data_IF_146309023525
#
_entry.id   IF_146309023525
#
_cell.length_a   1.000
_cell.length_b   1.000
_cell.length_c   1.000
_cell.angle_alpha   90.00
_cell.angle_beta   90.00
_cell.angle_gamma   90.00
#
_symmetry.space_group_name_H-M   'P 1'
#
loop_
_entity.id
_entity.type
_entity.pdbx_description
1 polymer ?
#
# COMPACT_ATOMS: atom_id res chain seq x y z
N UNK A 1 -5.34 8.38 24.02
CA UNK A 1 -6.34 8.55 23.23
C UNK A 1 -6.48 7.64 21.52
N UNK A 2 -7.29 6.65 21.41
CA UNK A 2 -6.89 6.02 20.07
C UNK A 2 -7.59 6.93 19.27
N UNK A 3 -7.24 7.55 17.85
CA UNK A 3 -7.07 8.85 16.66
C UNK A 3 -8.70 8.14 16.06
N UNK A 4 -9.84 8.83 16.37
CA UNK A 4 -10.93 8.72 15.29
C UNK A 4 -10.42 8.31 13.92
N UNK A 5 -10.70 7.35 13.31
CA UNK A 5 -11.03 7.04 12.11
C UNK A 5 -11.10 8.66 10.92
N UNK A 6 -10.39 8.84 9.73
CA UNK A 6 -11.84 9.85 9.03
C UNK A 6 -12.75 9.83 8.74
N UNK A 7 -13.76 10.98 9.49
CA UNK A 7 -14.91 10.58 8.88
C UNK A 7 -15.76 10.69 7.41
N UNK A 8 -16.63 10.48 7.24
CA UNK A 8 -17.05 10.14 5.72
C UNK A 8 -16.53 11.89 5.02
N UNK A 9 -17.64 13.18 6.28
CA UNK A 9 -17.33 13.96 5.21
C UNK A 9 -15.44 14.70 5.27
N UNK A 10 -14.90 13.85 6.45
CA UNK A 10 -13.31 14.62 5.91
C UNK A 10 -13.08 13.48 4.59
N UNK A 11 -13.37 12.43 4.28
CA UNK A 11 -12.76 11.65 3.21
C UNK A 11 -13.35 12.47 1.77
N UNK A 12 -14.37 12.97 1.97
CA UNK A 12 -15.12 13.88 0.61
C UNK A 12 -13.96 15.09 0.48
N UNK A 13 -14.12 15.96 1.57
CA UNK A 13 -13.42 16.99 1.28
C UNK A 13 -12.22 17.25 0.98
N UNK A 14 -11.01 15.87 1.41
CA UNK A 14 -9.77 15.59 0.99
C UNK A 14 -9.60 15.48 -0.48
N UNK A 15 -10.75 14.78 -1.02
CA UNK A 15 -11.14 14.18 -2.46
C UNK A 15 -11.75 15.24 -3.35
N UNK A 16 -12.30 16.29 -2.92
CA UNK A 16 -12.88 17.22 -3.60
C UNK A 16 -11.61 18.25 -3.74
N UNK A 17 -10.55 18.45 -2.73
CA UNK A 17 -10.29 19.70 -2.76
C UNK A 17 -8.59 18.99 -3.65
N UNK A 18 -8.37 17.13 -3.74
CA UNK A 18 -7.41 17.12 -4.05
C UNK A 18 -8.26 17.35 -6.19
N UNK A 19 -9.36 16.83 -6.31
CA UNK A 19 -9.87 16.88 -7.39
C UNK A 19 -9.27 18.35 -7.65
N UNK A 20 -9.90 19.66 -7.25
CA UNK A 20 -10.37 20.83 -7.79
C UNK A 20 -9.01 21.55 -7.94
N UNK A 21 -7.67 21.20 -7.24
CA UNK A 21 -6.38 21.57 -7.39
C UNK A 21 -6.06 20.60 -8.76
N UNK A 22 -6.61 19.85 -9.26
CA UNK A 22 -5.50 19.20 -11.10
C UNK A 22 -4.98 17.70 -10.80
N UNK A 23 -5.66 17.40 -9.54
CA UNK A 23 -4.66 15.64 -8.50
C UNK A 23 -5.42 15.02 -9.94
N UNK A 24 -4.71 13.75 -9.88
CA UNK A 24 -5.30 12.40 -10.72
C UNK A 24 -6.46 12.09 -9.90
N UNK A 25 -7.66 11.71 -10.89
CA UNK A 25 -8.81 10.99 -10.63
C UNK A 25 -8.33 9.17 -9.95
N UNK A 26 -7.47 9.12 -9.44
CA UNK A 26 -7.52 7.82 -8.53
C UNK A 26 -7.04 7.71 -7.53
N UNK A 27 -8.04 7.39 -6.80
CA UNK A 27 -7.44 7.29 -5.20
C UNK A 27 -7.95 5.41 -4.32
N UNK A 28 -6.55 5.75 -3.62
CA UNK A 28 -6.60 4.15 -2.99
C UNK A 28 -6.83 4.54 -1.35
N UNK A 29 -7.73 3.80 -1.23
CA UNK A 29 -8.09 3.44 0.31
C UNK A 29 -7.14 2.49 0.94
N UNK A 30 -6.53 2.68 1.71
CA UNK A 30 -5.45 1.67 2.62
C UNK A 30 -5.57 1.49 4.13
N UNK A 31 -4.28 0.95 4.52
CA UNK A 31 -3.60 0.99 5.70
C UNK A 31 -5.62 0.29 6.76
N UNK A 32 -4.69 -0.83 7.24
CA UNK A 32 -5.11 -1.69 8.33
C UNK A 32 -6.05 -2.19 7.63
N UNK A 33 -7.35 -2.00 7.74
CA UNK A 33 -8.19 -2.80 6.91
C UNK A 33 -9.78 -2.15 6.93
N UNK A 34 -9.73 -1.40 5.55
CA UNK A 34 -10.75 -0.55 5.07
C UNK A 34 -11.94 -1.00 5.12
N UNK A 35 -12.30 -2.58 5.06
CA UNK A 35 -13.49 -2.97 5.02
C UNK A 35 -14.26 -2.93 6.30
N UNK A 36 -13.58 -2.97 7.38
CA UNK A 36 -14.36 -2.77 9.15
C UNK A 36 -14.39 -1.24 9.27
N UNK A 37 -13.95 -0.29 8.49
CA UNK A 37 -14.27 0.95 8.07
C UNK A 37 -16.03 1.71 8.36
N UNK A 38 -16.15 2.65 9.27
CA UNK A 38 -17.69 3.28 9.52
C UNK A 38 -17.64 3.83 10.16
N UNK A 39 -18.80 5.05 9.48
CA UNK A 39 -19.02 6.50 10.27
C UNK A 39 -20.40 6.61 10.39
N UNK A 40 -20.30 6.68 11.50
CA UNK A 40 -22.29 6.45 11.72
C UNK A 40 -23.27 5.28 10.34
N UNK A 41 -24.12 5.45 9.93
CA UNK A 41 -24.59 4.84 9.23
C UNK A 41 -23.55 4.25 7.99
N UNK A 42 -22.64 5.53 7.57
CA UNK A 42 -21.66 4.93 6.50
C UNK A 42 -20.74 3.99 6.46
N UNK A 43 -20.85 3.44 5.32
CA UNK A 43 -19.89 1.94 4.87
C UNK A 43 -18.39 2.20 4.16
N UNK A 44 -17.85 1.49 4.27
CA UNK A 44 -16.85 1.79 2.78
C UNK A 44 -16.98 1.49 1.72
N UNK A 45 -18.60 0.62 1.54
CA UNK A 45 -18.66 0.42 -0.01
C UNK A 45 -19.45 2.10 -0.36
N UNK A 46 -20.21 2.78 0.61
CA UNK A 46 -20.98 4.29 0.28
C UNK A 46 -19.38 4.98 -0.25
N UNK A 47 -18.48 4.95 0.62
CA UNK A 47 -17.50 5.85 0.41
C UNK A 47 -16.74 6.00 -0.77
N UNK A 48 -16.71 4.85 -1.42
CA UNK A 48 -16.58 4.24 -2.89
C UNK A 48 -17.75 4.44 -3.60
N UNK A 49 -18.45 4.06 -3.49
CA UNK A 49 -19.80 5.03 -4.16
C UNK A 49 -19.53 6.80 -4.76
N UNK A 50 -19.95 6.91 -3.68
CA UNK A 50 -19.65 8.73 -3.85
C UNK A 50 -18.47 9.33 -4.44
N UNK A 51 -16.95 8.54 -4.36
CA UNK A 51 -15.92 8.64 -5.20
C UNK A 51 -16.01 8.50 -6.70
N UNK A 52 -16.88 7.56 -6.83
CA UNK A 52 -16.98 7.10 -7.78
C UNK A 52 -17.85 7.81 -9.02
N UNK A 53 -19.04 8.44 -8.16
CA UNK A 53 -19.85 9.46 -8.41
C UNK A 53 -19.23 10.83 -8.87
N UNK A 54 -18.23 11.14 -8.18
CA UNK A 54 -16.87 12.19 -8.66
C UNK A 54 -15.93 12.07 -9.36
N UNK A 55 -16.03 10.49 -10.49
CA UNK A 55 -15.19 10.75 -11.03
C UNK A 55 -13.47 9.81 -11.15
N UNK A 56 -13.56 9.82 -9.71
CA UNK A 56 -12.51 8.97 -9.27
C UNK A 56 -12.56 7.81 -9.55
N UNK A 57 -11.68 7.05 -9.86
CA UNK A 57 -11.74 5.57 -9.83
C UNK A 57 -10.66 4.92 -8.66
N UNK A 58 -11.39 3.90 -8.06
CA UNK A 58 -11.11 4.00 -6.54
C UNK A 58 -10.20 2.42 -6.79
N UNK A 59 -9.71 2.20 -6.00
CA UNK A 59 -8.96 1.11 -5.16
C UNK A 59 -8.59 0.82 -4.08
N UNK A 60 -8.73 -0.29 -3.27
CA UNK A 60 -8.70 -1.05 -1.91
C UNK A 60 -7.45 -1.25 -1.59
N UNK A 61 -6.74 -1.29 -0.49
CA UNK A 61 -6.00 -2.25 -0.49
C UNK A 61 -6.28 -3.23 0.93
N UNK A 62 -6.65 -4.15 1.20
CA UNK A 62 -6.98 -5.04 2.22
C UNK A 62 -6.45 -6.55 2.23
N UNK A 63 -6.74 -6.95 3.67
CA UNK A 63 -6.03 -8.05 4.09
C UNK A 63 -6.97 -9.66 3.56
N UNK A 64 -7.98 -9.45 3.11
CA UNK A 64 -8.76 -10.46 2.24
C UNK A 64 -9.65 -11.05 3.01
N UNK A 65 -9.35 -11.07 4.46
CA UNK A 65 -10.61 -11.49 5.13
C UNK A 65 -11.76 -11.58 5.47
N UNK A 66 -12.32 -9.84 4.75
CA UNK A 66 -13.85 -10.04 5.11
C UNK A 66 -14.49 -9.64 3.26
N UNK A 67 -13.64 -10.18 2.32
CA UNK A 67 -14.15 -10.33 0.95
C UNK A 67 -15.31 -11.19 0.28
N UNK A 68 -15.10 -12.23 1.20
CA UNK A 68 -16.63 -13.38 1.34
C UNK A 68 -17.98 -12.02 1.28
N UNK A 69 -17.82 -11.25 2.22
CA UNK A 69 -19.03 -10.97 2.31
C UNK A 69 -19.31 -9.53 1.63
N UNK A 70 -18.29 -8.56 1.76
CA UNK A 70 -18.29 -7.45 0.68
C UNK A 70 -18.08 -7.28 -0.91
N UNK A 71 -17.37 -8.34 -1.16
CA UNK A 71 -16.93 -8.42 -2.46
C UNK A 71 -18.50 -7.97 -3.77
N UNK A 72 -19.76 -8.37 -3.85
CA UNK A 72 -20.63 -8.14 -4.31
C UNK A 72 -20.87 -6.39 -4.15
N UNK A 73 -20.79 -5.89 -3.02
CA UNK A 73 -20.98 -4.56 -2.64
C UNK A 73 -20.12 -3.52 -2.83
N UNK A 74 -18.74 -3.79 -3.19
CA UNK A 74 -17.74 -3.42 -3.44
C UNK A 74 -17.75 -3.07 -5.02
N UNK A 75 -18.13 -4.50 -5.47
CA UNK A 75 -18.48 -4.34 -7.02
C UNK A 75 -19.61 -3.19 -7.70
N UNK A 76 -20.68 -3.37 -6.86
CA UNK A 76 -21.98 -2.36 -7.23
C UNK A 76 -21.47 -0.88 -6.75
N UNK A 77 -20.53 -0.51 -5.69
CA UNK A 77 -20.47 0.75 -5.45
C UNK A 77 -19.20 1.10 -6.53
N UNK A 78 -18.99 0.51 -7.78
CA UNK A 78 -17.67 0.84 -8.84
C UNK A 78 -16.62 0.51 -8.21
N UNK A 79 -15.96 -0.18 -7.29
CA UNK A 79 -14.49 -0.68 -7.10
C UNK A 79 -13.72 -0.81 -8.26
N UNK A 80 -12.83 -0.31 -8.61
CA UNK A 80 -12.16 -0.85 -9.67
C UNK A 80 -10.70 -1.95 -9.64
N UNK A 81 -10.26 -2.05 -8.59
CA UNK A 81 -9.34 -2.89 -8.30
C UNK A 81 -9.44 -3.03 -6.42
N UNK A 82 -9.39 -4.19 -6.34
CA UNK A 82 -8.78 -5.17 -4.80
C UNK A 82 -7.18 -5.45 -5.21
N UNK A 83 -6.53 -4.67 -4.15
CA UNK A 83 -5.20 -4.93 -3.52
C UNK A 83 -5.13 -6.01 -2.15
N UNK A 84 -4.52 -7.10 -2.28
CA UNK A 84 -4.36 -7.62 -0.90
C UNK A 84 -3.24 -8.16 -1.03
N UNK A 85 -3.16 -8.87 0.21
CA UNK A 85 -1.73 -9.39 1.59
C UNK A 85 -1.33 -10.88 0.81
N UNK A 86 -1.10 -11.39 0.24
CA UNK A 86 -1.14 -12.68 0.09
C UNK A 86 0.25 -13.20 -0.23
N UNK A 87 0.97 -13.63 1.44
CA UNK A 87 2.44 -14.11 1.72
C UNK A 87 2.34 -15.60 1.69
N UNK A 88 1.59 -16.46 1.19
CA UNK A 88 2.17 -18.08 1.19
C UNK A 88 0.78 -18.93 1.14
N UNK A 89 0.51 -19.67 -0.12
CA UNK A 89 -0.38 -20.60 -0.33
C UNK A 89 -0.80 -21.86 0.58
N UNK A 90 0.11 -21.80 1.33
CA UNK A 90 0.33 -22.69 2.36
C UNK A 90 -0.48 -22.01 3.55
N UNK A 91 -1.95 -22.68 3.90
CA UNK A 91 -2.74 -22.43 4.66
C UNK A 91 -2.05 -22.09 6.35
N UNK A 92 -0.91 -23.24 6.65
CA UNK A 92 -0.21 -23.17 7.86
C UNK A 92 0.73 -21.77 7.76
N UNK A 93 1.40 -21.65 6.64
CA UNK A 93 2.22 -20.51 6.36
C UNK A 93 1.60 -19.37 6.45
N UNK A 94 0.45 -19.10 5.95
CA UNK A 94 -0.68 -18.17 5.69
C UNK A 94 -0.96 -17.39 7.01
N UNK A 95 -1.21 -18.36 7.87
CA UNK A 95 -1.54 -18.47 9.30
C UNK A 95 -0.72 -17.94 10.25
N UNK A 96 0.48 -18.49 10.06
CA UNK A 96 1.50 -18.14 10.92
C UNK A 96 2.22 -16.76 10.16
N UNK A 97 1.98 -16.36 9.03
CA UNK A 97 2.85 -14.72 8.63
C UNK A 97 1.48 -13.69 9.49
N UNK A 98 0.68 -14.15 8.96
CA UNK A 98 -0.60 -13.00 9.47
C UNK A 98 -1.06 -13.11 11.31
N UNK A 99 0.32 -13.36 11.99
CA UNK A 99 0.31 -13.37 13.30
C UNK A 99 -1.25 -14.85 13.62
N UNK A 100 -1.34 -15.50 13.67
CA UNK A 100 -2.46 -16.50 13.81
C UNK A 100 -3.59 -16.12 13.45
N UNK A 101 -4.11 -15.22 12.73
CA UNK A 101 -5.34 -14.64 12.61
C UNK A 101 -5.59 -14.76 11.46
N UNK A 102 -5.32 -15.23 10.19
CA UNK A 102 -5.29 -15.40 8.74
C UNK A 102 -6.23 -16.35 8.75
N UNK A 103 -7.29 -16.81 8.26
CA UNK A 103 -8.01 -18.12 7.75
C UNK A 103 -7.70 -18.52 6.49
N UNK A 104 -6.94 -19.09 5.71
CA UNK A 104 -6.52 -18.91 3.94
C UNK A 104 -7.89 -19.29 3.41
N UNK A 105 -8.53 -20.39 3.81
CA UNK A 105 -10.18 -20.95 2.58
C UNK A 105 -11.11 -19.57 2.93
N UNK A 106 -11.25 -18.73 3.63
CA UNK A 106 -11.95 -17.51 4.39
C UNK A 106 -11.40 -16.75 2.93
N UNK A 107 -9.84 -16.70 3.30
CA UNK A 107 -9.51 -15.59 2.02
C UNK A 107 -9.21 -15.83 1.11
N UNK A 108 -9.72 -17.22 0.15
CA UNK A 108 -9.53 -17.81 -0.86
C UNK A 108 -10.83 -17.71 -1.24
N UNK A 109 -12.09 -17.43 -0.38
CA UNK A 109 -13.26 -18.05 -1.08
C UNK A 109 -13.68 -15.84 -1.45
N UNK A 110 -13.16 -15.45 -0.67
CA UNK A 110 -13.17 -14.17 -0.76
C UNK A 110 -12.69 -13.44 -2.63
N UNK A 111 -11.44 -13.79 -2.62
CA UNK A 111 -10.74 -14.06 -3.86
C UNK A 111 -11.57 -14.30 -4.78
N UNK A 112 -11.94 -15.39 -5.01
CA UNK A 112 -13.00 -16.11 -5.77
C UNK A 112 -14.09 -14.96 -6.24
N UNK A 113 -15.05 -15.12 -4.98
CA UNK A 113 -16.08 -13.80 -5.14
C UNK A 113 -16.22 -12.79 -5.50
N UNK A 114 -14.79 -11.98 -5.30
CA UNK A 114 -13.89 -10.71 -6.10
C UNK A 114 -14.05 -10.84 -7.80
N UNK A 115 -13.18 -11.81 -7.47
CA UNK A 115 -12.64 -12.13 -8.93
C UNK A 115 -14.26 -12.37 -10.10
N UNK A 116 -15.04 -13.34 -9.35
CA UNK A 116 -16.10 -13.28 -10.31
C UNK A 116 -17.44 -12.37 -10.42
N UNK A 117 -17.17 -11.47 -9.56
CA UNK A 117 -18.12 -10.09 -9.80
C UNK A 117 -17.08 -9.04 -10.74
N UNK A 118 -16.26 -9.40 -11.06
CA UNK A 118 -15.64 -8.99 -12.20
C UNK A 118 -14.66 -7.88 -11.86
N UNK A 119 -14.50 -7.83 -9.99
CA UNK A 119 -13.33 -6.97 -9.72
C UNK A 119 -12.39 -7.60 -9.98
N UNK A 120 -10.94 -6.22 -10.88
CA UNK A 120 -9.77 -6.63 -10.45
C UNK A 120 -8.97 -6.89 -9.67
N UNK A 121 -8.08 -7.79 -9.21
CA UNK A 121 -7.22 -8.03 -8.48
C UNK A 121 -6.05 -8.29 -8.33
N UNK A 122 -4.90 -7.36 -7.29
CA UNK A 122 -3.82 -8.02 -7.42
C UNK A 122 -3.40 -8.05 -6.23
N UNK A 123 -2.16 -8.66 -5.96
CA UNK A 123 -1.68 -10.08 -5.00
C UNK A 123 -0.29 -9.00 -4.38
N UNK A 124 -0.28 -8.90 -2.97
CA UNK A 124 0.84 -8.07 -2.54
C UNK A 124 1.92 -9.38 -1.51
N UNK A 125 2.96 -9.64 -2.20
CA UNK A 125 3.65 -10.59 -1.34
C UNK A 125 4.98 -10.04 -0.28
N UNK A 126 5.54 -9.73 0.47
CA UNK A 126 6.41 -9.51 0.96
C UNK A 126 7.29 -10.90 0.77
N UNK A 127 8.89 -10.74 0.44
CA UNK A 127 9.39 -11.65 0.75
C UNK A 127 10.13 -11.99 1.80
N UNK A 128 10.02 -13.06 2.74
CA UNK A 128 10.81 -13.36 3.86
C UNK A 128 11.87 -14.43 3.60
N UNK A 129 12.84 -14.36 4.31
CA UNK A 129 13.87 -15.72 4.18
C UNK A 129 13.06 -16.74 5.10
N UNK A 130 13.08 -17.87 4.37
CA UNK A 130 12.52 -19.16 4.76
C UNK A 130 11.40 -19.09 4.28
N UNK A 131 10.28 -18.27 3.82
CA UNK A 131 8.99 -18.41 3.11
C UNK A 131 8.52 -18.12 1.60
N UNK A 132 9.65 -18.28 0.92
CA UNK A 132 9.76 -18.39 -0.68
C UNK A 132 9.34 -19.49 -1.24
N UNK A 133 9.05 -20.76 -0.90
CA UNK A 133 9.25 -21.93 -1.61
C UNK A 133 7.89 -22.26 -2.21
N UNK A 134 6.87 -21.95 -2.28
CA UNK A 134 5.83 -21.92 -2.29
C UNK A 134 5.08 -20.41 -3.40
N UNK A 135 6.16 -19.80 -3.91
CA UNK A 135 5.58 -18.62 -5.51
C UNK A 135 5.25 -19.23 -6.38
N UNK A 136 6.09 -20.68 -6.52
CA UNK A 136 5.73 -21.05 -7.75
C UNK A 136 3.89 -21.40 -7.57
N UNK A 137 3.21 -21.74 -6.63
CA UNK A 137 1.94 -21.84 -6.41
C UNK A 137 1.22 -20.76 -6.94
N UNK A 138 1.67 -19.65 -6.58
CA UNK A 138 0.82 -18.32 -5.95
C UNK A 138 1.02 -17.98 -7.84
N UNK A 139 2.09 -18.06 -8.60
CA UNK A 139 2.54 -17.63 -9.77
C UNK A 139 1.83 -18.41 -10.90
N UNK A 140 1.22 -19.77 -10.92
CA UNK A 140 0.01 -21.19 -11.88
C UNK A 140 -1.00 -19.74 -11.56
N UNK A 141 -1.43 -19.38 -9.90
CA UNK A 141 -3.33 -18.89 -9.86
C UNK A 141 -2.87 -17.69 -10.23
N UNK A 142 -1.76 -16.46 -10.65
CA UNK A 142 -1.59 -15.28 -10.99
C UNK A 142 -2.20 -15.55 -12.96
N UNK A 143 -1.11 -16.45 -13.15
CA UNK A 143 -1.53 -16.78 -14.69
C UNK A 143 -3.01 -17.35 -14.84
N UNK A 144 -3.49 -18.46 -14.55
CA UNK A 144 -4.42 -18.25 -14.34
C UNK A 144 -6.04 -17.41 -13.99
N UNK A 145 -5.42 -16.64 -13.48
CA UNK A 145 -6.72 -15.25 -13.12
C UNK A 145 -6.25 -14.30 -13.86
N UNK A 146 -4.99 -14.14 -14.77
CA UNK A 146 -4.34 -12.83 -15.53
C UNK A 146 -4.07 -11.51 -14.76
N UNK A 147 -3.69 -12.25 -12.94
CA UNK A 147 -3.74 -11.40 -11.84
C UNK A 147 -2.36 -10.65 -12.04
N UNK A 148 -2.13 -9.93 -10.94
CA UNK A 148 -0.56 -9.23 -11.17
C UNK A 148 -0.37 -9.54 -9.08
N UNK A 149 0.84 -10.01 -9.46
CA UNK A 149 1.53 -10.01 -8.15
C UNK A 149 2.93 -9.07 -7.96
N UNK A 150 2.76 -8.27 -6.97
CA UNK A 150 3.84 -7.86 -6.50
C UNK A 150 4.95 -8.18 -5.57
N UNK A 151 6.03 -8.29 -5.75
CA UNK A 151 7.03 -8.99 -4.61
C UNK A 151 7.66 -7.91 -3.98
N UNK A 152 7.41 -7.62 -2.73
CA UNK A 152 8.42 -6.35 -2.35
C UNK A 152 9.46 -7.34 -1.09
N UNK A 153 10.74 -6.60 -1.43
CA UNK A 153 11.30 -7.07 0.29
C UNK A 153 10.83 -6.40 1.56
N UNK A 154 11.84 -6.63 2.79
CA UNK A 154 11.46 -6.13 3.60
C UNK A 154 11.83 -4.73 4.21
N UNK A 155 11.01 -4.08 4.10
CA UNK A 155 11.32 -2.38 4.39
C UNK A 155 12.22 -2.38 5.55
N UNK A 156 13.06 -2.22 5.65
CA UNK A 156 14.13 -1.54 6.55
C UNK A 156 13.72 -0.18 7.37
N UNK A 157 13.42 -0.20 8.67
CA UNK A 157 13.05 1.00 9.36
C UNK A 157 14.29 0.66 10.74
N UNK A 158 14.55 2.12 11.28
CA UNK A 158 15.04 1.57 12.62
C UNK A 158 13.94 0.74 14.21
N UNK A 159 12.77 0.88 13.76
CA UNK A 159 11.98 -0.18 14.62
C UNK A 159 12.28 -1.74 14.00
N UNK A 160 12.40 -2.09 12.47
CA UNK A 160 12.46 -3.34 12.51
C UNK A 160 13.86 -3.51 11.86
N UNK A 161 14.81 -3.09 12.02
CA UNK A 161 16.23 -3.38 12.46
C UNK A 161 16.06 -4.83 12.44
N UNK A 162 15.97 -5.05 13.39
CA UNK A 162 16.32 -6.74 13.91
C UNK A 162 15.69 -7.64 13.13
N UNK A 163 14.39 -7.34 12.72
CA UNK A 163 13.52 -8.23 12.20
C UNK A 163 14.01 -8.36 10.34
N UNK A 164 14.83 -7.12 9.68
CA UNK A 164 14.98 -7.19 8.62
C UNK A 164 16.38 -7.71 8.27
N UNK A 165 16.87 -7.91 9.58
CA UNK A 165 18.30 -8.41 9.81
C UNK A 165 18.09 -10.32 9.62
N UNK A 166 16.96 -10.21 10.41
CA UNK A 166 16.90 -12.00 10.81
C UNK A 166 15.98 -12.53 9.11
N UNK A 167 15.11 -11.38 8.47
CA UNK A 167 14.05 -12.04 7.47
C UNK A 167 14.28 -11.22 6.30
N UNK A 168 15.63 -10.35 6.15
CA UNK A 168 15.38 -10.15 4.73
C UNK A 168 15.65 -11.21 3.47
N UNK A 169 14.63 -10.93 2.50
CA UNK A 169 15.00 -11.85 1.36
C UNK A 169 15.18 -10.78 0.32
N UNK A 170 16.37 -11.16 -0.31
CA UNK A 170 16.24 -10.40 -1.86
C UNK A 170 15.83 -11.28 -2.70
N UNK A 171 15.42 -10.51 -3.82
CA UNK A 171 14.16 -10.68 -4.87
C UNK A 171 14.93 -11.30 -6.14
N UNK A 172 16.05 -11.20 -6.14
CA UNK A 172 16.62 -11.67 -7.59
C UNK A 172 16.72 -12.71 -7.38
N UNK A 173 17.44 -13.57 -6.23
CA UNK A 173 17.17 -15.03 -6.37
C UNK A 173 16.24 -15.85 -6.93
N UNK A 174 14.79 -15.06 -5.83
CA UNK A 174 13.68 -15.90 -6.09
C UNK A 174 12.73 -15.32 -7.75
N UNK A 175 13.15 -14.46 -8.26
CA UNK A 175 12.65 -13.93 -9.71
C UNK A 175 13.62 -15.03 -10.39
N UNK A 176 14.96 -14.91 -10.33
CA UNK A 176 15.55 -16.22 -11.08
C UNK A 176 15.76 -17.38 -10.92
N UNK A 177 15.00 -17.67 -10.18
CA UNK A 177 14.36 -18.95 -9.40
C UNK A 177 13.07 -19.36 -10.29
N UNK A 178 12.15 -18.77 -9.94
CA UNK A 178 10.63 -19.19 -9.80
C UNK A 178 10.30 -18.06 -10.79
N UNK A 179 10.66 -16.99 -11.11
CA UNK A 179 9.79 -15.94 -12.32
C UNK A 179 10.67 -15.95 -13.58
N UNK A 180 11.71 -15.53 -13.65
CA UNK A 180 12.28 -16.09 -15.00
C UNK A 180 12.03 -17.11 -15.95
N UNK A 181 12.10 -18.09 -15.30
CA UNK A 181 11.39 -19.43 -16.40
C UNK A 181 9.71 -19.22 -16.91
N UNK A 182 9.12 -18.43 -16.38
CA UNK A 182 7.48 -18.36 -17.06
C UNK A 182 7.51 -16.79 -17.44
N UNK A 183 8.61 -16.02 -17.66
CA UNK A 183 8.75 -15.25 -18.57
C UNK A 183 8.73 -14.93 -19.95
N UNK A 184 8.07 -14.22 -20.34
CA UNK A 184 8.05 -14.31 -22.11
C UNK A 184 8.58 -12.38 -21.95
N UNK A 185 8.32 -11.60 -21.38
CA UNK A 185 9.11 -9.90 -21.53
C UNK A 185 8.87 -9.51 -20.31
N UNK A 186 10.33 -8.74 -20.24
CA UNK A 186 10.79 -7.66 -18.91
C UNK A 186 10.69 -6.47 -19.44
N UNK A 187 9.60 -5.75 -18.41
CA UNK A 187 9.42 -4.29 -19.11
C UNK A 187 10.14 -3.06 -17.88
N UNK A 188 10.47 -2.18 -18.14
CA UNK A 188 11.06 -1.46 -16.80
C UNK A 188 9.81 -0.33 -16.81
N UNK A 189 9.39 0.18 -16.16
CA UNK A 189 8.20 0.55 -15.44
C UNK A 189 9.01 1.91 -14.88
N UNK A 190 9.13 2.68 -15.26
CA UNK A 190 10.04 4.39 -14.72
C UNK A 190 8.47 4.59 -13.71
N UNK A 191 9.21 5.54 -12.43
CA UNK A 191 8.41 6.50 -11.82
C UNK A 191 9.07 7.91 -11.75
N UNK A 192 8.37 9.14 -11.70
CA UNK A 192 8.82 10.20 -11.35
C UNK A 192 9.72 10.51 -10.01
N UNK A 193 8.83 10.11 -9.00
CA UNK A 193 9.14 10.18 -7.75
C UNK A 193 9.66 9.30 -7.21
N UNK A 194 9.38 8.00 -7.38
CA UNK A 194 9.77 7.03 -6.93
C UNK A 194 10.57 5.93 -7.72
N UNK A 195 11.00 4.90 -7.07
CA UNK A 195 11.74 4.16 -7.31
C UNK A 195 10.99 3.31 -8.93
N UNK A 196 12.27 3.15 -9.67
CA UNK A 196 11.12 2.17 -10.91
C UNK A 196 10.86 0.65 -10.25
N UNK A 197 10.53 0.05 -11.64
CA UNK A 197 10.18 -1.24 -11.10
C UNK A 197 10.55 -1.80 -12.41
N UNK A 198 10.80 -3.23 -12.13
CA UNK A 198 10.55 -4.24 -13.14
C UNK A 198 9.19 -5.00 -13.22
N UNK A 199 8.53 -5.19 -14.51
CA UNK A 199 7.36 -5.94 -14.51
C UNK A 199 7.46 -6.59 -16.14
N UNK A 200 7.55 -7.91 -15.41
CA UNK A 200 7.98 -9.72 -15.86
C UNK A 200 6.31 -10.31 -16.43
N UNK A 201 6.10 -10.23 -17.61
CA UNK A 201 4.78 -10.56 -18.18
C UNK A 201 4.82 -12.25 -18.44
N UNK A 202 4.28 -12.64 -17.48
CA UNK A 202 4.29 -14.20 -17.49
C UNK A 202 3.74 -14.75 -19.06
N UNK A 203 4.15 -15.86 -19.33
CA UNK A 203 3.59 -16.98 -20.84
C UNK A 203 2.27 -17.70 -20.50
N UNK A 204 1.72 -17.62 -19.21
CA UNK A 204 0.22 -17.75 -19.07
C UNK A 204 -0.60 -16.76 -18.58
N UNK A 205 -0.28 -15.78 -18.62
CA UNK A 205 -0.95 -14.48 -18.65
C UNK A 205 -0.63 -13.78 -17.47
N UNK A 206 -0.83 -12.47 -17.04
CA UNK A 206 -0.81 -12.08 -15.84
C UNK A 206 1.08 -11.09 -15.86
N UNK A 207 1.40 -10.97 -14.29
CA UNK A 207 2.48 -10.27 -14.56
C UNK A 207 2.98 -9.96 -12.76
N UNK A 208 4.40 -10.25 -12.99
CA UNK A 208 4.63 -9.99 -11.45
C UNK A 208 6.03 -8.62 -11.80
N UNK A 209 5.66 -7.94 -10.55
CA UNK A 209 6.08 -7.13 -10.50
C UNK A 209 7.48 -6.65 -9.33
N UNK A 210 8.84 -6.20 -9.85
CA UNK A 210 9.19 -6.26 -8.42
C UNK A 210 10.16 -4.47 -8.24
N UNK A 211 10.22 -4.06 -6.74
CA UNK A 211 10.72 -2.43 -6.95
C UNK A 211 12.02 -2.71 -7.49
N UNK A 212 12.50 -1.83 -7.62
CA UNK A 212 14.44 -1.61 -8.12
C UNK A 212 14.82 -1.32 -6.96
N UNK A 213 15.85 -1.74 -6.40
CA UNK A 213 16.69 -1.09 -5.04
C UNK A 213 17.69 -0.12 -5.43
N UNK A 214 17.82 -0.02 -6.71
CA UNK A 214 18.48 0.86 -7.38
C UNK A 214 18.86 2.24 -6.37
N UNK A 215 19.82 2.84 -5.97
CA UNK A 215 19.96 4.23 -5.43
C UNK A 215 19.68 5.82 -5.73
N UNK A 216 19.00 5.45 -6.92
CA UNK A 216 19.15 6.65 -8.14
C UNK A 216 18.28 7.46 -8.22
N UNK A 217 17.01 7.24 -8.03
CA UNK A 217 15.96 8.51 -8.32
C UNK A 217 15.35 8.58 -6.79
N UNK A 218 16.39 9.78 -5.93
CA UNK A 218 15.91 10.33 -4.81
C UNK A 218 15.95 11.66 -5.75
N UNK A 219 14.82 12.03 -6.42
CA UNK A 219 14.91 13.13 -7.39
C UNK A 219 14.40 14.44 -6.46
N UNK A 220 13.98 14.30 -5.26
CA UNK A 220 13.79 15.27 -4.32
C UNK A 220 15.23 15.95 -3.35
N UNK A 221 15.02 17.09 -3.08
CA UNK A 221 16.42 17.59 -2.40
C UNK A 221 16.09 17.81 -1.07
N UNK A 222 15.05 17.23 -0.53
CA UNK A 222 14.97 16.73 0.83
C UNK A 222 15.19 14.90 1.13
N UNK A 223 15.58 14.18 -0.06
CA UNK A 223 15.98 12.84 -0.05
C UNK A 223 17.56 12.99 -0.31
N UNK A 224 18.18 13.99 -0.48
CA UNK A 224 19.49 14.24 -0.92
C UNK A 224 20.57 14.46 0.63
N UNK A 225 19.69 15.26 1.56
CA UNK A 225 19.91 15.81 3.17
C UNK A 225 19.62 14.70 3.78
N UNK A 226 18.64 13.49 3.78
CA UNK A 226 17.63 13.06 4.70
C UNK A 226 18.99 12.05 5.37
N UNK A 227 18.98 11.89 6.39
CA UNK A 227 19.39 11.17 7.32
C UNK A 227 19.16 9.55 7.61
N UNK A 228 18.46 8.99 7.05
CA UNK A 228 18.16 7.70 6.39
C UNK A 228 18.60 7.14 4.86
N UNK A 229 19.29 8.25 4.32
CA UNK A 229 19.87 7.85 2.79
C UNK A 229 20.47 6.88 2.71
N UNK A 230 21.17 6.35 3.50
CA UNK A 230 21.39 4.82 3.06
C UNK A 230 21.12 3.62 3.37
N UNK A 231 20.02 3.31 4.58
CA UNK A 231 19.12 2.52 4.47
C UNK A 231 17.45 2.97 3.73
N UNK A 232 17.65 3.84 3.49
CA UNK A 232 15.76 3.89 3.00
C UNK A 232 16.05 3.44 1.45
N UNK A 233 14.83 2.46 1.48
CA UNK A 233 14.78 1.81 0.02
C UNK A 233 13.26 2.33 -0.49
N UNK A 234 12.59 3.51 0.15
CA UNK A 234 11.44 4.22 -0.49
C UNK A 234 11.62 5.34 -1.16
N UNK A 235 11.92 6.61 -0.94
CA UNK A 235 12.44 7.63 -1.50
C UNK A 235 10.90 8.12 -1.32
N UNK A 236 10.15 9.65 -1.89
CA UNK A 236 9.00 10.24 -2.35
C UNK A 236 9.02 8.87 -2.67
N UNK A 237 7.18 8.67 -2.75
CA UNK A 237 6.45 7.62 -3.79
C UNK A 237 5.31 8.94 -4.51
N UNK A 238 5.32 7.91 -5.73
CA UNK A 238 4.01 8.43 -6.33
C UNK A 238 2.55 8.86 -5.79
N UNK A 239 2.63 8.39 -4.41
CA UNK A 239 1.81 9.01 -3.66
C UNK A 239 1.53 9.51 -2.85
N UNK A 240 0.29 10.43 -2.55
CA UNK A 240 0.14 11.35 -1.63
C UNK A 240 -0.88 10.34 -0.49
N UNK A 241 -0.43 10.51 0.74
CA UNK A 241 -1.47 10.24 2.10
C UNK A 241 -1.62 10.92 2.71
N UNK A 242 -2.89 10.86 2.69
CA UNK A 242 -3.83 11.52 4.03
C UNK A 242 -4.00 10.70 5.24
N UNK A 243 -3.82 10.98 6.38
CA UNK A 243 -3.73 10.06 7.89
C UNK A 243 -5.22 10.42 8.46
N UNK A 244 -6.10 10.06 9.30
CA UNK A 244 -6.64 10.70 10.15
C UNK A 244 -6.56 11.89 10.82
N UNK A 245 -5.34 12.49 11.37
CA UNK A 245 -5.19 13.59 11.59
C UNK A 245 -5.09 14.21 10.55
N UNK A 246 -5.69 14.22 9.35
CA UNK A 246 -5.78 14.99 8.48
C UNK A 246 -4.68 15.83 7.49
N UNK A 247 -3.33 14.57 7.85
CA UNK A 247 -2.01 14.93 7.85
C UNK A 247 -1.41 14.44 6.23
N UNK A 248 -1.62 15.54 5.67
CA UNK A 248 -0.73 14.99 4.04
C UNK A 248 0.75 14.79 4.18
N UNK A 249 1.17 13.54 3.69
CA UNK A 249 2.77 13.75 3.70
C UNK A 249 3.02 12.66 2.44
N UNK A 250 4.19 12.84 1.95
CA UNK A 250 4.96 12.30 0.34
C UNK A 250 5.90 11.03 1.23
N UNK A 251 6.58 11.06 2.20
CA UNK A 251 7.25 10.03 3.01
C UNK A 251 7.00 9.34 4.15
N UNK A 252 7.27 8.49 4.32
CA UNK A 252 6.84 7.58 5.43
C UNK A 252 8.02 7.85 6.85
N UNK A 253 9.14 7.61 5.91
CA UNK A 253 9.88 7.85 6.94
C UNK A 253 10.06 9.73 7.67
N UNK A 254 10.12 10.31 6.74
CA UNK A 254 9.67 12.27 6.53
C UNK A 254 8.20 12.67 6.88
N UNK A 255 7.78 11.87 7.92
CA UNK A 255 6.17 12.66 7.86
C UNK A 255 6.60 14.46 8.58
N UNK A 256 8.07 14.87 8.52
CA UNK A 256 7.86 16.32 8.92
C UNK A 256 7.59 16.80 7.62
N UNK A 257 7.57 16.65 6.58
CA UNK A 257 7.57 17.04 5.27
C UNK A 257 5.98 17.32 4.93
N UNK A 258 5.24 16.84 6.07
CA UNK A 258 4.02 16.87 5.22
C UNK A 258 3.05 17.94 5.72
N UNK A 259 1.73 18.40 6.43
CA UNK A 259 0.92 19.40 6.44
C UNK A 259 -0.48 19.25 6.70
N UNK A 260 -1.09 20.16 7.03
CA UNK A 260 -2.35 19.96 7.47
C UNK A 260 -3.13 20.07 6.50
N UNK A 261 -4.25 19.47 5.65
CA UNK A 261 -5.20 19.47 4.30
C UNK A 261 -6.04 20.38 4.93
N UNK A 262 -6.80 20.28 6.15
CA UNK A 262 -8.00 21.07 6.22
C UNK A 262 -7.73 23.33 5.88
N UNK A 263 -6.19 23.53 5.87
CA UNK A 263 -5.91 24.68 5.93
C UNK A 263 -6.21 25.41 4.31
N UNK A 264 -6.26 24.03 3.26
CA UNK A 264 -6.31 24.25 2.27
C UNK A 264 -7.62 24.34 1.61
N UNK A 265 -8.70 23.18 2.04
CA UNK A 265 -9.89 22.86 1.47
C UNK A 265 -10.76 24.76 1.31
N UNK A 266 -11.20 24.48 -0.13
CA UNK A 266 -11.68 25.27 -1.30
C UNK A 266 -10.47 26.37 -1.61
N UNK A 267 -8.78 26.08 -1.44
CA UNK A 267 -7.80 27.18 -1.80
C UNK A 267 -7.23 26.46 -2.60
N UNK A 268 -7.47 25.27 -3.72
CA UNK A 268 -6.17 24.62 -4.69
C UNK A 268 -5.42 25.49 -5.25
N UNK A 269 -5.29 26.38 -5.56
CA UNK A 269 -3.67 26.99 -6.03
C UNK A 269 -2.97 27.19 -4.67
N UNK A 270 -3.66 27.55 -3.64
CA UNK A 270 -2.59 27.55 -2.70
C UNK A 270 -2.07 25.56 -2.01
N UNK A 271 -3.13 24.88 -2.21
CA UNK A 271 -3.06 23.37 -1.97
C UNK A 271 -1.58 23.05 -2.88
N UNK A 272 -1.81 23.39 -4.53
CA UNK A 272 -0.71 23.02 -5.12
C UNK A 272 0.67 24.11 -5.32
N UNK A 273 0.57 25.28 -4.46
CA UNK A 273 2.03 26.21 -4.35
C UNK A 273 2.59 24.85 -3.04
N UNK A 274 1.55 24.53 -2.15
CA UNK A 274 2.35 24.23 -1.12
C UNK A 274 3.16 22.67 -0.99
N UNK A 275 2.34 21.76 -2.01
CA UNK A 275 2.96 20.41 -2.47
C UNK A 275 4.44 21.14 -3.08
N UNK A 276 4.34 21.98 -4.49
CA UNK A 276 5.01 22.46 -4.69
C UNK A 276 6.69 22.93 -3.95
N UNK A 277 6.39 23.41 -2.61
CA UNK A 277 7.35 24.05 -2.05
C UNK A 277 8.20 22.84 -0.81
N UNK A 278 7.05 21.87 -0.76
CA UNK A 278 7.22 20.28 -0.27
C UNK A 278 8.37 19.52 -1.11
N UNK A 279 7.75 19.23 -2.58
CA UNK A 279 8.34 18.50 -3.63
C UNK A 279 9.63 19.71 -3.75
N UNK A 280 10.18 20.66 -3.87
CA UNK A 280 11.30 21.58 -4.04
C UNK A 280 11.08 21.50 -5.78
N UNK A 281 12.56 21.46 -6.43
CA UNK A 281 12.02 21.57 -8.09
C UNK A 281 12.04 20.70 -8.93
N UNK A 282 11.11 19.63 -8.56
CA UNK A 282 9.96 18.96 -9.18
C UNK A 282 9.13 19.56 -9.49
N UNK A 283 8.63 19.87 -11.29
CA UNK A 283 7.68 20.11 -11.99
C UNK A 283 6.41 19.91 -11.37
N UNK A 284 5.62 20.15 -10.38
CA UNK A 284 4.46 19.46 -10.13
C UNK A 284 3.15 19.59 -11.16
N UNK A 285 3.13 20.63 -11.86
CA UNK A 285 2.31 20.65 -13.13
C UNK A 285 2.23 19.54 -14.35
N UNK A 286 3.98 19.46 -14.35
CA UNK A 286 4.01 18.35 -15.03
C UNK A 286 3.68 16.63 -14.40
N UNK A 287 3.98 16.85 -13.30
CA UNK A 287 3.56 15.51 -12.44
C UNK A 287 2.13 15.03 -12.46
N UNK A 288 0.95 16.45 -12.29
CA UNK A 288 -0.04 16.16 -11.84
C UNK A 288 -0.41 15.64 -13.28
N UNK A 289 0.15 16.28 -14.58
CA UNK A 289 -0.62 15.94 -16.02
C UNK A 289 -0.27 14.58 -16.35
N UNK A 290 1.06 14.23 -16.33
CA UNK A 290 2.04 13.24 -17.38
C UNK A 290 1.83 11.89 -16.57
N UNK A 291 1.86 11.92 -14.52
CA UNK A 291 2.55 10.68 -14.12
C UNK A 291 1.75 10.83 -12.67
N UNK A 292 0.30 10.45 -12.85
CA UNK A 292 0.13 11.49 -11.34
C UNK A 292 0.24 11.45 -10.33
N UNK A 293 0.50 11.86 -9.14
CA UNK A 293 0.62 11.56 -8.31
C UNK A 293 -0.94 11.19 -7.30
N UNK A 294 -0.89 9.96 -7.05
CA UNK A 294 -2.30 9.43 -6.89
C UNK A 294 -2.73 9.90 -5.18
N UNK A 295 -3.75 9.77 -4.78
CA UNK A 295 -4.21 10.10 -3.47
C UNK A 295 -4.56 9.00 -3.23
N UNK A 296 -3.86 8.66 -1.92
CA UNK A 296 -4.11 7.83 -0.50
C UNK A 296 -4.50 7.89 0.61
N UNK A 297 -6.06 7.43 0.43
CA UNK A 297 -6.79 8.21 1.86
C UNK A 297 -6.22 6.63 2.60
N UNK A 298 -5.86 7.04 4.00
CA UNK A 298 -5.62 6.26 5.30
C UNK A 298 -7.02 6.31 6.30
N UNK A 299 -7.67 6.23 6.43
CA UNK A 299 -9.29 6.25 6.88
C UNK A 299 -8.38 5.32 8.67
N UNK A 300 -7.83 4.93 8.70
CA UNK A 300 -7.41 4.29 10.15
C UNK A 300 -5.93 5.11 10.73
N UNK A 301 -5.18 5.49 11.75
CA UNK A 301 -3.84 5.15 11.47
C UNK A 301 -3.65 4.01 11.29
N UNK A 302 -2.09 4.44 11.11
CA UNK A 302 -1.30 2.87 10.04
C UNK A 302 -0.42 2.67 11.27
N UNK A 303 -0.87 3.31 12.33
CA UNK A 303 -0.19 2.77 13.80
C UNK A 303 -1.13 2.03 14.65
N UNK A 304 -0.33 1.18 15.66
CA UNK A 304 -1.76 0.35 16.87
C UNK A 304 -1.40 1.81 17.73
N UNK A 305 -2.62 2.37 17.55
CA UNK A 305 -2.52 3.53 18.94
C UNK A 305 -3.05 2.67 19.84
N UNK A 306 -3.71 1.16 20.15
CA UNK A 306 -4.54 0.76 20.86
C UNK A 306 -3.43 0.35 22.07
N UNK A 307 -2.12 0.91 22.27
CA UNK A 307 -1.45 0.57 23.10
C UNK A 307 -1.85 1.20 24.11
N UNK A 308 -1.93 0.82 25.60
CA UNK A 308 -2.34 1.18 26.69
C UNK A 308 -0.93 2.47 27.10
N UNK A 309 -1.17 3.30 27.56
CA UNK A 309 -0.12 4.14 28.13
C UNK A 309 0.47 4.81 26.87
N UNK A 310 0.36 4.59 25.67
CA UNK A 310 0.78 5.76 24.43
C UNK A 310 0.75 7.02 24.71
N UNK A 311 1.29 8.06 25.03
CA UNK A 311 1.28 9.33 24.83
C UNK A 311 0.88 10.19 23.64
N UNK A 312 1.00 11.17 23.38
CA UNK A 312 -0.57 11.54 22.13
C UNK A 312 0.88 11.82 21.58
N UNK A 313 2.00 11.87 21.44
CA UNK A 313 3.60 12.23 20.49
C UNK A 313 3.42 10.83 19.82
N UNK A 314 3.28 9.81 20.29
CA UNK A 314 4.05 8.09 20.17
C UNK A 314 4.02 7.40 18.64
N UNK A 315 2.37 7.93 18.39
CA UNK A 315 1.93 7.40 17.14
C UNK A 315 2.97 7.75 16.31
N UNK A 316 3.73 8.41 16.13
CA UNK A 316 4.80 8.71 15.12
C UNK A 316 6.18 8.24 15.25
N UNK A 317 6.35 7.89 16.38
CA UNK A 317 7.53 7.36 16.34
C UNK A 317 8.21 5.54 16.00
N UNK A 318 6.85 4.50 16.79
CA UNK A 318 7.09 3.51 16.96
C UNK A 318 6.29 2.77 15.82
N UNK A 319 6.27 2.70 14.78
CA UNK A 319 5.87 1.70 14.37
C UNK A 319 5.81 0.35 14.34
N UNK A 320 6.94 -0.20 14.97
CA UNK A 320 7.95 -1.38 14.64
C UNK A 320 7.65 -2.91 15.46
N UNK A 321 6.85 -2.46 16.78
CA UNK A 321 7.14 -3.86 17.50
C UNK A 321 5.65 -4.57 17.79
N UNK A 322 4.57 -4.13 16.61
CA UNK A 322 3.08 -4.50 17.25
C UNK A 322 3.40 -5.79 15.91
N UNK A 323 3.67 -5.71 14.95
CA UNK A 323 3.78 -6.39 13.71
C UNK A 323 4.38 -8.14 13.55
N UNK A 324 5.73 -7.72 14.37
CA UNK A 324 6.76 -8.86 14.04
C UNK A 324 6.93 -9.66 15.69
N UNK A 325 6.31 -9.33 17.13
CA UNK A 325 6.39 -9.93 18.20
C UNK A 325 6.17 -11.05 18.09
N UNK A 326 4.95 -11.71 17.55
CA UNK A 326 4.41 -13.18 17.34
C UNK A 326 5.13 -13.88 16.04
N UNK A 327 5.35 -12.85 15.10
CA UNK A 327 6.01 -13.73 13.97
C UNK A 327 7.76 -14.38 14.55
N UNK A 328 8.06 -13.32 15.38
CA UNK A 328 9.45 -13.63 16.25
C UNK A 328 9.23 -15.12 16.98
N UNK A 329 8.33 -14.91 17.94
CA UNK A 329 8.07 -16.05 19.23
C UNK A 329 8.16 -17.27 18.15
N UNK A 330 7.64 -17.45 17.12
CA UNK A 330 6.68 -18.58 16.29
C UNK A 330 8.49 -19.49 15.56
N UNK A 331 9.15 -18.01 14.87
CA UNK A 331 10.51 -18.38 14.15
C UNK A 331 11.44 -18.87 15.10
N UNK A 332 11.70 -18.09 15.96
CA UNK A 332 12.83 -18.56 17.26
C UNK A 332 12.92 -20.12 17.38
N UNK A 333 11.68 -20.39 17.60
CA UNK A 333 11.12 -22.29 17.98
C UNK A 333 11.53 -22.86 16.92
N UNK A 334 12.24 -22.29 15.89
CA UNK A 334 12.60 -23.20 14.75
C UNK A 334 14.17 -23.67 15.09
N UNK A 335 15.10 -23.18 15.53
CA UNK A 335 16.29 -23.76 15.64
C UNK A 335 16.57 -25.18 17.04
#
# INVERSE_FOLDING_TARGET
>A
MSLKPLSYAHIMAIADAWRDMGGALEVEIGALEPLLWRDGQYRIHDVISMLTERGFKVSITTNGQLLDIFAKRLNRAGLSLIRTSWHSTSPLMFREISGGYGDYDRFMRGITLALESGIKVAFNRVLLKGYTDDIPGQLSFIERHKSRLKLYTLLWTPQSALAHESFYQDWRPVVQASVLPRTFEIVRVRKQLGRGRLRFHLTGGGSVEVKLGDKLDRSSHSCASCQFKNECEEGFGDYVRVDPRLHLYFCYMRRDLGFQVPEYFGRPEALKQKIRDVLGDINVNNLLATAPLRLTVTPFCNFNCRVPGAQQGWCMEEPGEFMYPKIRASLLKKE
#
